data_IF_507343052903
#
_entry.id   IF_507343052903
#
_cell.length_a   1.000
_cell.length_b   1.000
_cell.length_c   1.000
_cell.angle_alpha   90.00
_cell.angle_beta   90.00
_cell.angle_gamma   90.00
#
_symmetry.space_group_name_H-M   'P 1'
#
loop_
_entity.id
_entity.type
_entity.pdbx_description
1 polymer ?
#
# COMPACT_ATOMS: atom_id res chain seq x y z
N UNK A 1 -11.57 1.09 8.32
CA UNK A 1 -11.52 1.79 7.49
C UNK A 1 -12.04 3.42 7.30
N UNK A 2 -11.08 4.40 6.84
CA UNK A 2 -10.38 5.35 7.16
C UNK A 2 -12.41 6.09 6.63
N UNK A 3 -11.92 7.07 7.17
CA UNK A 3 -13.07 8.38 7.19
C UNK A 3 -12.37 9.52 7.14
N UNK A 4 -13.28 10.69 6.47
CA UNK A 4 -12.99 12.53 6.19
C UNK A 4 -14.29 12.55 6.51
N UNK A 5 -14.63 12.92 7.63
CA UNK A 5 -15.41 13.62 8.50
C UNK A 5 -17.26 12.76 8.31
N UNK A 6 -17.89 12.62 7.79
CA UNK A 6 -18.93 12.12 7.32
C UNK A 6 -18.77 11.02 6.57
N UNK A 7 -17.94 11.18 5.72
CA UNK A 7 -17.80 10.30 4.55
C UNK A 7 -16.56 8.81 4.85
N UNK A 8 -17.38 8.17 3.86
CA UNK A 8 -15.92 7.17 3.66
C UNK A 8 -14.74 7.25 2.82
N UNK A 9 -13.76 6.91 2.93
CA UNK A 9 -12.27 7.21 1.74
C UNK A 9 -13.33 6.48 0.55
N UNK A 10 -13.81 5.32 0.71
CA UNK A 10 -14.60 4.84 -0.69
C UNK A 10 -15.19 5.79 -1.56
N UNK A 11 -16.17 6.18 -0.68
CA UNK A 11 -17.20 7.41 -0.97
C UNK A 11 -16.73 8.20 -1.89
N UNK A 12 -15.38 8.85 -1.56
CA UNK A 12 -14.63 10.04 -1.72
C UNK A 12 -14.37 9.49 -3.34
N UNK A 13 -13.54 8.41 -3.56
CA UNK A 13 -12.74 7.64 -4.55
C UNK A 13 -14.00 7.25 -6.10
N UNK A 14 -14.64 7.18 -5.31
CA UNK A 14 -16.09 6.88 -6.15
C UNK A 14 -16.56 8.30 -6.60
N UNK A 15 -16.86 9.30 -6.17
CA UNK A 15 -16.81 10.52 -6.59
C UNK A 15 -16.10 10.63 -7.47
N UNK A 16 -14.29 10.69 -7.06
CA UNK A 16 -13.54 10.85 -7.80
C UNK A 16 -13.87 10.34 -9.49
N UNK A 17 -13.72 9.13 -9.06
CA UNK A 17 -13.62 8.37 -10.44
C UNK A 17 -14.68 8.63 -11.18
N UNK A 18 -16.47 9.14 -10.68
CA UNK A 18 -17.11 9.69 -11.59
C UNK A 18 -16.78 11.07 -12.37
N UNK A 19 -16.60 12.03 -10.97
CA UNK A 19 -16.58 13.24 -11.29
C UNK A 19 -15.11 13.73 -12.43
N UNK A 20 -14.37 12.67 -12.58
CA UNK A 20 -12.86 12.77 -13.75
C UNK A 20 -12.81 11.75 -14.01
N UNK A 21 -13.85 11.31 -14.99
CA UNK A 21 -14.09 9.97 -15.78
C UNK A 21 -13.23 9.07 -15.72
N UNK A 22 -12.57 8.42 -14.66
CA UNK A 22 -11.90 7.26 -14.41
C UNK A 22 -12.47 6.05 -14.29
N UNK A 23 -13.35 6.34 -14.49
CA UNK A 23 -14.64 4.33 -14.76
C UNK A 23 -14.28 3.47 -15.43
N UNK A 24 -13.50 4.21 -16.37
CA UNK A 24 -13.12 3.15 -17.94
C UNK A 24 -12.17 3.85 -18.87
N UNK A 25 -11.30 3.27 -19.64
CA UNK A 25 -10.40 3.52 -20.11
C UNK A 25 -11.48 4.56 -21.50
N UNK A 26 -12.53 4.01 -22.36
CA UNK A 26 -13.04 4.41 -22.90
C UNK A 26 -13.82 5.80 -22.52
N UNK A 27 -14.71 6.13 -21.29
CA UNK A 27 -15.52 7.14 -20.58
C UNK A 27 -13.78 8.49 -20.32
N UNK A 28 -12.68 7.99 -19.89
CA UNK A 28 -11.77 8.55 -19.48
C UNK A 28 -10.83 9.42 -20.85
N UNK A 29 -11.24 8.71 -22.33
CA UNK A 29 -10.72 9.25 -23.57
C UNK A 29 -11.43 9.87 -23.92
N UNK A 30 -13.20 9.81 -24.00
CA UNK A 30 -13.74 10.57 -24.34
C UNK A 30 -13.81 12.21 -23.64
N UNK A 31 -13.46 12.69 -22.39
CA UNK A 31 -13.36 13.75 -21.83
C UNK A 31 -11.86 14.09 -21.63
N UNK A 32 -10.88 13.81 -21.52
CA UNK A 32 -9.19 14.17 -21.22
C UNK A 32 -8.80 14.17 -22.77
N UNK A 33 -8.18 15.35 -22.85
CA UNK A 33 -7.31 15.93 -24.43
C UNK A 33 -6.35 14.73 -24.33
N UNK A 34 -5.96 14.09 -23.34
CA UNK A 34 -4.72 12.94 -23.34
C UNK A 34 -5.46 11.61 -23.97
N UNK A 35 -4.47 10.89 -24.74
CA UNK A 35 -4.92 9.30 -25.04
C UNK A 35 -4.53 8.49 -24.55
N UNK A 36 -3.77 8.56 -23.44
CA UNK A 36 -2.69 8.17 -22.82
C UNK A 36 -3.15 7.55 -21.17
N UNK A 37 -3.47 6.80 -20.66
CA UNK A 37 -3.42 6.25 -19.20
C UNK A 37 -2.74 5.63 -18.70
N UNK A 38 -2.07 6.70 -17.33
CA UNK A 38 -0.99 6.39 -16.84
C UNK A 38 -1.20 6.01 -15.47
N UNK A 39 -0.98 5.08 -14.69
CA UNK A 39 -1.26 4.75 -13.36
C UNK A 39 -0.67 5.77 -12.69
N UNK A 40 0.48 6.38 -13.01
CA UNK A 40 1.49 7.89 -11.95
C UNK A 40 0.01 9.06 -12.39
N UNK A 41 -0.29 9.40 -13.41
CA UNK A 41 -1.09 10.38 -13.76
C UNK A 41 -2.78 10.24 -12.47
N UNK A 42 -3.21 8.93 -12.51
CA UNK A 42 -4.65 8.58 -11.67
C UNK A 42 -4.18 8.77 -10.14
N UNK A 43 -2.43 8.42 -9.73
CA UNK A 43 -2.53 8.57 -8.56
C UNK A 43 -1.87 10.14 -8.18
N UNK A 44 -1.82 11.16 -9.21
CA UNK A 44 -1.34 12.33 -9.32
C UNK A 44 -2.74 13.17 -8.63
N UNK A 45 -3.58 12.88 -9.88
CA UNK A 45 -5.48 13.20 -9.88
C UNK A 45 -6.03 12.88 -8.53
N UNK A 46 -5.51 12.01 -7.75
CA UNK A 46 -6.47 11.38 -6.99
C UNK A 46 -5.56 11.88 -5.81
N UNK A 47 -4.41 11.96 -5.76
CA UNK A 47 -4.27 12.76 -4.22
C UNK A 47 -4.40 14.29 -4.58
N UNK A 48 -4.39 14.76 -5.69
CA UNK A 48 -4.93 16.38 -5.50
C UNK A 48 -6.62 16.34 -5.29
N UNK A 49 -7.16 16.05 -5.57
CA UNK A 49 -8.85 15.46 -5.09
C UNK A 49 -8.79 15.12 -3.53
N UNK A 50 -8.17 14.28 -2.67
CA UNK A 50 -8.51 13.65 -1.34
C UNK A 50 -7.63 15.27 -0.52
N UNK A 51 -6.57 15.53 -0.81
CA UNK A 51 -6.03 16.80 -0.40
C UNK A 51 -7.33 17.40 -0.47
N UNK A 52 -7.83 18.17 -1.13
CA UNK A 52 -8.86 19.23 -1.35
C UNK A 52 -10.28 18.69 -0.49
N UNK A 53 -10.18 17.39 -0.68
CA UNK A 53 -11.81 16.96 0.59
C UNK A 53 -10.94 16.81 1.74
N UNK A 54 -9.93 16.19 2.09
CA UNK A 54 -9.09 16.39 3.69
C UNK A 54 -9.16 18.32 3.93
N UNK A 55 -8.82 18.81 3.29
CA UNK A 55 -8.81 20.83 4.04
C UNK A 55 -10.82 20.82 3.62
N UNK A 56 -11.22 20.26 3.23
CA UNK A 56 -12.91 21.21 3.38
C UNK A 56 -13.27 19.93 4.26
N UNK A 57 -12.85 19.26 4.80
CA UNK A 57 -13.52 18.47 6.02
C UNK A 57 -13.02 19.00 8.02
N UNK A 58 -14.29 18.50 8.52
CA UNK A 58 -14.07 18.85 9.99
C UNK A 58 -12.68 18.39 10.65
N UNK A 59 -12.21 17.28 10.09
CA UNK A 59 -10.54 17.15 10.36
C UNK A 59 -9.80 17.97 11.12
N UNK A 60 -10.11 19.44 9.92
CA UNK A 60 -8.85 20.53 10.02
C UNK A 60 -9.64 21.54 11.84
N UNK A 61 -10.54 21.30 12.06
CA UNK A 61 -10.94 21.33 13.20
C UNK A 61 -9.55 20.88 14.57
N UNK A 62 -9.21 19.70 14.27
CA UNK A 62 -8.69 18.87 15.13
C UNK A 62 -6.90 19.76 15.23
N UNK A 63 -6.41 19.25 16.35
CA UNK A 63 -4.99 19.62 16.58
C UNK A 63 -4.47 18.89 15.84
N UNK A 64 -3.38 19.45 15.45
CA UNK A 64 -2.19 18.56 14.53
C UNK A 64 -1.57 17.33 14.64
N UNK A 65 -1.43 17.20 15.83
CA UNK A 65 -1.11 15.69 16.54
C UNK A 65 -1.99 14.87 16.30
N UNK A 66 -3.80 15.26 16.07
CA UNK A 66 -4.74 14.12 16.40
C UNK A 66 -5.18 14.04 15.34
N UNK A 67 -4.62 15.01 14.00
CA UNK A 67 -5.05 14.81 12.47
C UNK A 67 -5.06 13.60 11.93
N UNK A 68 -6.19 12.69 11.17
CA UNK A 68 -6.09 11.09 10.95
C UNK A 68 -4.75 11.26 9.51
N UNK A 69 -3.90 10.35 9.54
CA UNK A 69 -3.32 10.05 8.52
C UNK A 69 -3.69 9.22 7.73
N UNK A 70 -4.03 9.37 6.67
CA UNK A 70 -4.20 8.15 5.36
C UNK A 70 -3.23 8.08 4.22
N UNK A 71 -2.63 6.52 4.41
CA UNK A 71 -1.91 6.29 3.22
C UNK A 71 -3.00 5.90 1.89
N UNK A 72 -2.60 5.94 0.73
CA UNK A 72 -3.33 5.43 -0.41
C UNK A 72 -2.10 4.81 -1.15
N UNK A 73 -2.28 3.58 -1.65
CA UNK A 73 -1.93 3.14 -2.73
C UNK A 73 -2.23 3.23 -3.96
N UNK A 74 -1.53 3.33 -5.55
CA UNK A 74 -2.44 3.38 -6.29
C UNK A 74 -1.82 2.50 -7.44
N UNK A 75 -1.83 1.35 -8.11
CA UNK A 75 -0.88 0.40 -8.48
C UNK A 75 -2.14 -0.19 -9.84
N UNK A 76 -1.06 -0.05 -10.97
CA UNK A 76 -1.75 -0.84 -11.96
C UNK A 76 -0.46 -1.24 -13.36
N UNK A 77 -1.42 -0.97 -14.36
CA UNK A 77 -0.50 -1.20 -15.68
C UNK A 77 -0.77 -0.17 -16.67
N UNK A 78 0.08 1.28 -17.08
CA UNK A 78 0.04 2.23 -18.16
C UNK A 78 -0.16 1.41 -18.85
N UNK A 79 -0.63 2.17 -20.08
CA UNK A 79 -1.35 2.03 -21.09
C UNK A 79 -0.02 2.17 -22.04
N UNK A 80 0.33 0.89 -23.04
CA UNK A 80 1.66 0.46 -23.77
C UNK A 80 2.42 0.09 -22.74
N UNK A 81 2.74 -0.33 -21.62
CA UNK A 81 3.58 -0.78 -20.87
C UNK A 81 3.66 -2.15 -20.36
N UNK A 82 4.57 -2.55 -19.92
CA UNK A 82 4.81 -3.96 -19.63
C UNK A 82 5.18 -4.38 -18.03
N UNK A 83 5.52 -3.65 -17.94
CA UNK A 83 5.35 -3.34 -16.22
C UNK A 83 4.33 -2.50 -15.47
N UNK A 84 4.41 -3.06 -14.17
CA UNK A 84 3.83 -2.66 -13.38
C UNK A 84 4.17 -1.48 -12.71
N UNK A 85 3.27 -0.05 -12.39
CA UNK A 85 3.81 0.78 -11.62
C UNK A 85 3.05 0.34 -10.31
N UNK A 86 3.67 0.99 -9.31
CA UNK A 86 2.87 1.30 -7.55
C UNK A 86 3.66 2.60 -6.98
N UNK A 87 2.31 3.43 -7.12
CA UNK A 87 2.60 4.85 -6.43
C UNK A 87 1.82 4.99 -5.11
N UNK A 88 2.23 5.92 -4.12
CA UNK A 88 2.35 6.00 -3.32
C UNK A 88 2.19 7.40 -2.52
N UNK A 89 0.76 7.34 -1.61
CA UNK A 89 1.13 8.90 -0.84
C UNK A 89 0.64 9.10 0.47
N UNK A 90 0.72 9.77 1.32
CA UNK A 90 0.33 9.49 2.63
C UNK A 90 -0.73 11.55 2.60
N UNK A 91 -1.56 11.42 3.03
CA UNK A 91 -2.47 12.77 3.26
C UNK A 91 -2.55 12.84 5.04
N UNK A 92 -2.21 14.03 5.82
CA UNK A 92 -1.79 15.10 5.19
C UNK A 92 -0.34 15.51 4.89
N UNK A 93 0.19 14.45 5.35
CA UNK A 93 1.55 14.56 5.54
C UNK A 93 2.58 14.40 3.91
N UNK A 94 2.53 14.51 2.87
CA UNK A 94 2.87 14.36 1.73
C UNK A 94 2.38 15.00 0.56
N UNK A 95 3.05 15.89 0.02
CA UNK A 95 2.65 16.42 -1.30
C UNK A 95 3.04 15.98 -2.51
N UNK A 96 3.12 15.03 -2.39
CA UNK A 96 3.94 14.24 -4.13
C UNK A 96 3.45 13.12 -3.91
N UNK A 97 3.34 12.06 -4.93
CA UNK A 97 3.29 10.86 -5.12
C UNK A 97 4.90 10.36 -4.57
N UNK A 98 4.87 8.90 -4.26
CA UNK A 98 6.22 8.38 -4.06
C UNK A 98 6.41 7.26 -5.20
N UNK A 99 7.21 7.00 -6.20
CA UNK A 99 7.68 5.45 -7.08
C UNK A 99 7.90 4.50 -6.08
N UNK A 100 6.95 3.69 -5.64
CA UNK A 100 7.55 2.18 -4.90
C UNK A 100 8.29 1.09 -5.43
N UNK A 101 8.49 1.44 -6.53
CA UNK A 101 8.94 0.46 -7.82
C UNK A 101 9.92 1.36 -8.20
N UNK A 102 10.89 2.48 -8.16
CA UNK A 102 11.70 2.88 -8.72
C UNK A 102 12.54 2.10 -9.80
N UNK A 103 12.80 2.21 -10.97
CA UNK A 103 13.69 1.31 -11.49
C UNK A 103 15.56 1.29 -11.15
N UNK A 104 16.15 0.18 -10.50
CA UNK A 104 17.50 0.17 -9.90
C UNK A 104 18.35 -0.17 -11.81
N UNK A 105 19.35 1.23 -11.61
CA UNK A 105 20.16 0.83 -13.08
C UNK A 105 19.94 0.65 -14.20
N UNK A 106 18.64 1.36 -14.28
CA UNK A 106 17.65 1.62 -15.59
C UNK A 106 16.90 -0.08 -15.99
N UNK A 107 16.74 -0.64 -14.86
CA UNK A 107 16.29 -1.83 -15.12
C UNK A 107 14.95 -2.28 -14.36
N UNK A 108 13.58 -2.42 -14.61
CA UNK A 108 12.57 -2.75 -13.74
C UNK A 108 13.21 -3.23 -12.29
N UNK A 109 12.31 -2.75 -11.66
CA UNK A 109 12.47 -3.28 -10.38
C UNK A 109 11.27 -4.12 -9.29
N UNK A 110 11.51 -5.37 -9.08
CA UNK A 110 10.48 -6.27 -8.34
C UNK A 110 10.78 -6.23 -6.54
N UNK A 111 9.71 -6.64 -6.24
CA UNK A 111 10.17 -6.91 -4.78
C UNK A 111 8.13 -6.67 -4.06
N UNK A 112 8.16 -6.87 -2.92
CA UNK A 112 6.99 -6.71 -2.04
C UNK A 112 7.08 -5.59 -1.03
N UNK A 113 5.57 -4.95 -0.86
CA UNK A 113 6.03 -3.29 0.19
C UNK A 113 4.70 -3.70 0.89
N UNK A 114 4.50 -3.22 1.99
CA UNK A 114 3.82 -3.60 3.16
C UNK A 114 3.52 -2.35 4.37
N UNK A 115 2.75 -2.33 4.63
CA UNK A 115 1.96 -0.73 5.42
C UNK A 115 1.28 -1.05 6.48
N UNK A 116 0.72 -0.12 7.12
CA UNK A 116 0.18 -0.56 8.45
C UNK A 116 1.18 -0.99 9.52
N UNK A 117 0.56 -2.06 10.09
CA UNK A 117 1.29 -3.31 11.15
C UNK A 117 2.52 -4.15 10.48
N UNK A 118 3.47 -3.21 10.46
CA UNK A 118 4.53 -4.13 9.42
C UNK A 118 5.92 -4.68 10.58
N UNK A 119 5.52 -4.97 11.79
CA UNK A 119 7.14 -5.11 12.20
C UNK A 119 6.97 -6.67 12.56
N UNK A 120 6.13 -7.38 12.49
CA UNK A 120 6.10 -8.95 11.88
C UNK A 120 6.44 -9.40 10.74
N UNK A 121 6.43 -8.53 9.74
CA UNK A 121 6.98 -8.84 8.26
C UNK A 121 8.73 -8.55 8.27
N UNK A 122 8.26 -7.29 8.57
CA UNK A 122 10.03 -6.56 9.07
C UNK A 122 10.87 -7.77 10.01
N UNK A 123 10.91 -8.23 10.80
CA UNK A 123 11.38 -8.80 11.46
C UNK A 123 11.62 -10.54 10.56
N UNK A 124 10.53 -11.14 9.88
CA UNK A 124 10.23 -12.24 8.87
C UNK A 124 11.46 -12.06 7.88
N UNK A 125 10.77 -11.07 7.25
CA UNK A 125 11.96 -10.85 5.86
C UNK A 125 13.12 -9.99 6.26
N UNK A 126 13.47 -9.30 6.82
CA UNK A 126 14.12 -8.32 6.89
C UNK A 126 15.40 -9.11 8.16
N UNK A 127 15.21 -10.16 8.83
CA UNK A 127 15.61 -10.68 10.11
C UNK A 127 16.60 -9.33 10.72
N UNK A 128 15.18 -8.01 10.77
CA UNK A 128 15.31 -7.21 11.62
C UNK A 128 13.96 -6.30 12.24
N UNK A 129 14.34 -6.09 13.57
CA UNK A 129 13.23 -4.68 13.84
C UNK A 129 14.03 -3.82 14.53
N UNK A 130 13.10 -2.83 14.06
CA UNK A 130 13.68 -1.04 15.12
C UNK A 130 14.51 -1.08 15.91
N UNK A 131 13.94 -1.74 17.06
CA UNK A 131 14.27 -1.72 18.78
C UNK A 131 15.05 -2.04 18.62
N UNK A 132 15.72 -3.66 17.90
CA UNK A 132 17.10 -4.23 17.82
C UNK A 132 17.85 -2.99 17.17
N UNK A 133 17.59 -2.39 16.48
CA UNK A 133 18.87 -1.44 15.69
C UNK A 133 18.92 -0.63 16.64
N UNK A 134 17.94 0.32 17.35
CA UNK A 134 18.13 0.97 18.05
C UNK A 134 19.17 0.92 19.14
N UNK A 135 18.55 -0.82 20.29
CA UNK A 135 19.12 -1.45 21.32
C UNK A 135 20.62 -1.26 20.81
N UNK A 136 21.25 -2.05 19.76
CA UNK A 136 22.54 -2.22 19.43
C UNK A 136 23.15 -0.82 19.01
N UNK A 137 22.69 0.16 18.16
CA UNK A 137 23.43 1.73 18.27
C UNK A 137 23.50 1.97 19.30
N UNK A 138 22.50 2.23 20.41
CA UNK A 138 23.03 2.79 21.53
C UNK A 138 23.94 1.61 22.61
N UNK A 139 23.62 0.52 23.12
CA UNK A 139 24.77 -0.76 23.06
C UNK A 139 26.18 -0.07 23.07
N UNK A 140 26.56 -0.04 21.61
CA UNK A 140 27.59 -0.05 21.44
C UNK A 140 28.40 1.15 20.57
N UNK A 141 27.12 2.39 20.94
CA UNK A 141 27.92 3.75 20.10
C UNK A 141 28.10 4.08 19.05
N UNK A 142 27.31 2.98 17.89
CA UNK A 142 27.56 3.06 17.02
C UNK A 142 26.47 3.27 15.88
N UNK A 143 26.15 3.82 14.58
CA UNK A 143 25.11 4.65 13.99
C UNK A 143 24.03 3.78 13.54
N UNK A 144 22.61 3.91 13.79
CA UNK A 144 21.72 2.79 13.20
C UNK A 144 21.97 2.50 12.02
N UNK A 145 22.51 3.07 10.91
CA UNK A 145 23.05 3.08 9.48
C UNK A 145 23.85 1.90 9.58
N UNK A 146 24.97 1.90 10.48
CA UNK A 146 26.31 0.83 10.77
C UNK A 146 25.38 -0.18 11.13
N UNK A 147 24.24 -0.19 12.38
CA UNK A 147 23.49 -1.90 12.39
C UNK A 147 22.57 -2.25 11.29
N UNK A 148 21.64 -1.48 10.59
CA UNK A 148 21.52 -1.90 9.44
C UNK A 148 22.59 -2.28 8.17
N UNK A 149 23.59 -2.20 8.10
CA UNK A 149 24.57 -2.41 7.08
C UNK A 149 24.81 -4.12 7.47
N UNK A 150 25.28 -3.99 8.64
CA UNK A 150 25.47 -5.63 9.52
C UNK A 150 24.30 -6.49 9.29
N UNK A 151 23.21 -5.98 9.48
CA UNK A 151 22.25 -6.70 9.56
C UNK A 151 21.44 -7.28 8.22
N UNK A 152 22.27 -6.46 7.15
CA UNK A 152 21.29 -6.66 5.74
C UNK A 152 21.99 -8.52 5.08
N UNK A 153 23.21 -8.92 5.50
CA UNK A 153 22.81 -10.40 5.18
C UNK A 153 21.57 -11.29 5.39
N UNK A 154 20.72 -10.93 6.57
CA UNK A 154 19.51 -11.74 7.41
C UNK A 154 18.14 -11.90 6.62
N UNK A 155 18.59 -10.63 5.62
CA UNK A 155 17.45 -10.42 4.64
C UNK A 155 17.29 -11.72 3.85
N UNK A 156 15.85 -12.31 4.01
CA UNK A 156 15.33 -13.84 3.23
C UNK A 156 15.79 -13.57 1.77
N UNK A 157 16.28 -14.24 1.35
CA UNK A 157 16.55 -13.74 -0.59
C UNK A 157 15.42 -14.34 -0.76
N UNK A 158 14.71 -13.64 -1.29
CA UNK A 158 13.22 -13.71 -2.45
C UNK A 158 13.39 -13.54 -3.76
N UNK A 159 12.85 -14.82 -4.68
CA UNK A 159 13.44 -14.50 -5.74
C UNK A 159 12.47 -13.37 -6.61
N UNK A 160 11.51 -12.32 -6.25
CA UNK A 160 10.88 -11.66 -6.92
C UNK A 160 10.52 -11.40 -8.28
N UNK A 161 12.04 -11.30 -9.02
CA UNK A 161 12.00 -11.48 -10.24
C UNK A 161 11.44 -12.11 -11.48
N UNK A 162 11.75 -13.29 -10.91
CA UNK A 162 11.33 -14.52 -11.35
C UNK A 162 10.29 -15.34 -10.90
N UNK A 163 8.88 -14.64 -9.82
CA UNK A 163 8.37 -15.15 -8.91
C UNK A 163 7.00 -15.09 -9.64
N UNK A 164 6.46 -16.75 -9.89
CA UNK A 164 5.25 -16.74 -10.94
C UNK A 164 4.07 -15.86 -10.02
N UNK A 165 3.13 -15.30 -10.34
CA UNK A 165 2.10 -14.72 -10.11
C UNK A 165 1.14 -15.77 -8.74
N UNK A 166 1.15 -17.05 -8.79
CA UNK A 166 0.50 -17.62 -8.01
C UNK A 166 1.16 -17.74 -7.02
N UNK A 167 2.77 -17.68 -6.79
CA UNK A 167 3.86 -17.41 -5.71
C UNK A 167 3.66 -15.87 -4.96
N UNK A 168 3.54 -15.40 -6.62
CA UNK A 168 3.10 -14.11 -5.62
C UNK A 168 1.79 -13.82 -4.76
N UNK A 169 1.13 -14.57 -4.69
CA UNK A 169 -0.23 -14.40 -4.20
C UNK A 169 -0.26 -14.95 -2.86
N UNK A 170 0.35 -16.15 -3.02
CA UNK A 170 0.86 -17.13 -1.59
C UNK A 170 1.64 -16.11 -0.77
N UNK A 171 2.83 -15.84 -1.30
CA UNK A 171 3.66 -14.87 -0.09
C UNK A 171 2.78 -13.78 0.47
N UNK A 172 2.05 -12.99 -0.57
CA UNK A 172 1.45 -12.20 -0.04
C UNK A 172 0.13 -12.54 1.40
N UNK A 173 -0.57 -13.74 0.82
CA UNK A 173 -0.76 -14.26 1.75
C UNK A 173 -0.46 -15.01 3.27
N UNK A 174 0.75 -15.43 3.26
CA UNK A 174 1.66 -15.68 3.96
C UNK A 174 2.08 -14.46 4.49
N UNK A 175 2.61 -13.85 3.74
CA UNK A 175 2.93 -12.27 5.07
C UNK A 175 1.61 -11.90 5.66
N UNK A 176 0.56 -11.57 5.59
CA UNK A 176 -0.62 -11.16 6.31
C UNK A 176 -0.50 -12.02 7.56
N UNK A 177 -0.81 -13.52 6.93
CA UNK A 177 -0.82 -14.36 8.18
C UNK A 177 0.34 -14.23 9.21
N UNK A 178 1.52 -14.05 9.00
CA UNK A 178 2.63 -13.85 9.85
C UNK A 178 2.19 -12.72 11.06
N UNK A 179 1.58 -11.85 9.92
CA UNK A 179 0.89 -10.24 10.90
C UNK A 179 -0.26 -11.03 11.78
N UNK A 180 -1.30 -11.34 11.51
CA UNK A 180 -2.31 -12.00 12.42
C UNK A 180 -1.46 -12.66 13.44
N UNK A 181 -1.14 -13.56 13.10
CA UNK A 181 -0.31 -14.63 14.35
C UNK A 181 0.09 -13.82 15.32
N UNK A 182 0.97 -12.80 14.92
CA UNK A 182 1.71 -11.62 16.02
C UNK A 182 0.96 -11.20 16.43
N UNK A 183 -0.39 -10.48 15.97
CA UNK A 183 -1.42 -9.74 16.90
C UNK A 183 -2.23 -10.55 17.67
N UNK A 184 -2.58 -11.83 17.28
CA UNK A 184 -3.02 -12.70 18.16
C UNK A 184 -2.52 -13.38 19.41
N UNK A 185 -1.14 -13.60 19.25
CA UNK A 185 -0.47 -13.99 20.14
C UNK A 185 0.33 -13.92 21.24
N UNK A 186 1.01 -12.03 20.89
CA UNK A 186 1.49 -11.63 21.22
C UNK A 186 0.71 -10.69 22.39
N UNK A 187 0.95 -10.39 23.73
CA UNK A 187 0.44 -9.29 24.66
C UNK A 187 0.08 -7.86 24.15
N UNK A 188 -1.34 -7.80 24.05
CA UNK A 188 -1.51 -6.50 23.43
C UNK A 188 -3.18 -6.55 22.73
N UNK A 189 -3.86 -5.41 21.94
CA UNK A 189 -4.71 -5.62 21.24
C UNK A 189 -4.43 -6.49 19.98
N UNK A 190 -5.52 -7.15 19.39
CA UNK A 190 -5.61 -7.66 18.23
C UNK A 190 -5.66 -7.14 17.10
N UNK A 191 -5.03 -5.99 16.64
CA UNK A 191 -4.90 -4.71 15.76
C UNK A 191 -5.00 -5.75 13.88
N UNK A 192 -4.76 -6.70 14.04
CA UNK A 192 -4.30 -7.24 12.60
C UNK A 192 -5.61 -9.19 12.54
N UNK A 193 -6.44 -8.88 11.98
CA UNK A 193 -7.15 -10.18 11.72
C UNK A 193 -7.86 -10.12 10.66
N UNK A 194 -9.26 -11.21 11.06
CA UNK A 194 -10.27 -11.29 10.35
C UNK A 194 -9.74 -12.11 8.74
N UNK A 195 -10.99 -11.85 7.88
CA UNK A 195 -10.68 -12.70 6.35
C UNK A 195 -9.70 -11.73 5.61
N UNK A 196 -8.50 -12.42 4.81
CA UNK A 196 -7.44 -11.92 3.99
C UNK A 196 -8.67 -11.77 2.82
N UNK A 197 -8.26 -10.35 2.04
CA UNK A 197 -8.90 -10.19 0.74
C UNK A 197 -7.40 -10.19 0.16
N UNK A 198 -7.53 -10.59 -1.00
CA UNK A 198 -6.40 -10.72 -2.04
C UNK A 198 -7.09 -10.40 -3.50
N UNK A 199 -6.37 -9.22 -3.95
CA UNK A 199 -6.51 -8.97 -5.65
C UNK A 199 -5.47 -9.01 -6.14
N UNK A 200 -5.27 -9.23 -7.95
CA UNK A 200 -4.44 -9.20 -8.37
C UNK A 200 -4.64 -8.42 -9.80
N UNK A 201 -3.66 -7.48 -10.21
CA UNK A 201 -3.62 -6.63 -11.39
C UNK A 201 -2.30 -7.15 -12.35
N UNK A 202 -3.19 -7.73 -13.40
CA UNK A 202 -2.12 -8.42 -14.43
C UNK A 202 -2.58 -7.11 -16.05
N UNK A 203 -1.80 -7.52 -16.92
CA UNK A 203 -2.31 -6.53 -18.16
C UNK A 203 -3.17 -7.34 -18.86
N UNK A 204 -4.41 -8.04 -18.28
CA UNK A 204 -5.57 -8.50 -18.50
C UNK A 204 -6.59 -7.66 -17.73
N UNK A 205 -6.04 -7.03 -16.76
CA UNK A 205 -6.89 -6.55 -15.53
C UNK A 205 -7.11 -6.68 -14.37
N UNK A 206 -8.14 -6.62 -13.86
CA UNK A 206 -8.08 -6.71 -12.24
C UNK A 206 -8.67 -7.34 -11.79
N UNK A 207 -8.51 -8.51 -10.82
CA UNK A 207 -9.04 -9.58 -10.96
C UNK A 207 -9.47 -10.05 -8.99
N UNK A 208 -10.19 -10.26 -8.09
CA UNK A 208 -10.53 -10.93 -7.18
C UNK A 208 -10.13 -12.43 -6.48
N UNK A 209 -8.79 -12.36 -6.33
CA UNK A 209 -8.57 -13.65 -5.84
C UNK A 209 -9.37 -14.28 -4.46
N UNK A 210 -9.08 -13.12 -3.29
CA UNK A 210 -10.24 -13.72 -2.08
C UNK A 210 -10.51 -11.94 -1.52
N UNK A 211 -12.48 -12.21 -1.80
CA UNK A 211 -13.10 -11.67 -1.02
C UNK A 211 -13.85 -11.48 -0.28
N UNK A 212 -13.94 -11.14 0.73
CA UNK A 212 -15.56 -10.87 1.46
C UNK A 212 -16.52 -10.97 1.02
N UNK A 213 -17.64 -11.53 0.88
CA UNK A 213 -18.79 -11.70 1.05
C UNK A 213 -19.77 -10.62 1.42
N UNK A 214 -20.71 -9.91 0.87
CA UNK A 214 -21.50 -8.94 1.67
C UNK A 214 -22.90 -9.40 2.05
N UNK A 215 -22.87 -10.94 1.50
CA UNK A 215 -24.49 -12.07 1.95
C UNK A 215 -23.90 -12.33 3.60
N UNK A 216 -24.75 -12.21 4.35
CA UNK A 216 -24.73 -12.65 5.44
C UNK A 216 -24.48 -13.98 5.53
N UNK A 217 -23.40 -14.68 5.64
CA UNK A 217 -23.71 -16.96 5.84
C UNK A 217 -24.33 -16.65 6.96
N UNK A 218 -25.42 -17.12 6.93
CA UNK A 218 -26.41 -17.86 8.21
C UNK A 218 -25.87 -18.92 8.48
N UNK A 219 -25.25 -18.68 9.69
CA UNK A 219 -24.84 -20.19 10.02
C UNK A 219 -26.09 -21.22 10.15
N UNK A 220 -25.38 -22.51 9.41
CA UNK A 220 -26.08 -23.98 9.60
C UNK A 220 -25.66 -24.42 10.82
#
# INVERSE_FOLDING_TARGET
MGKYGSRTIESLIREWEHKQHWLTNKDYKEHHDSNTITVKKCAEELLDFLKKAYENSEVMHLPENERPILGIVVAGYSEGEFFPEIWRFIIPVENQISNQRPNQNNQPNFGASWFGLTDAVIRLHWGRDDAIIKILSDKFNVSEAEVLSLLAPAQYPVPFAVMPLQDAIEYAYYMINVTIGRYRFVIGPELCGGPIEIAAITPNGFNWISRKSWKLVKGE
#
